data_IF_602846894642
#
_entry.id   IF_602846894642
#
_cell.length_a   1.000
_cell.length_b   1.000
_cell.length_c   1.000
_cell.angle_alpha   90.00
_cell.angle_beta   90.00
_cell.angle_gamma   90.00
#
_symmetry.space_group_name_H-M   'P 1'
#
loop_
_entity.id
_entity.type
_entity.pdbx_description
1 polymer ?
#
# COMPACT_ATOMS: atom_id res chain seq x y z
N UNK A 1 21.65 1.93 3.86
CA UNK A 1 20.30 1.10 4.35
C UNK A 1 19.08 1.47 3.76
N UNK A 2 18.90 0.61 3.17
CA UNK A 2 17.53 1.02 1.95
C UNK A 2 16.09 0.75 3.33
N UNK A 3 14.85 1.43 2.69
CA UNK A 3 13.86 1.08 3.72
C UNK A 3 12.80 0.51 2.63
N UNK A 4 11.99 -0.03 3.18
CA UNK A 4 10.93 -0.70 1.89
C UNK A 4 9.65 -0.48 2.22
N UNK A 5 8.89 -0.41 1.80
CA UNK A 5 7.64 -0.13 1.81
C UNK A 5 6.43 -0.87 1.72
N UNK A 6 5.49 -1.27 2.12
CA UNK A 6 4.26 -2.13 1.71
C UNK A 6 3.14 -1.37 1.65
N UNK A 7 1.82 -1.87 1.00
CA UNK A 7 0.76 -1.45 1.08
C UNK A 7 -0.25 -2.33 1.81
N UNK A 8 -0.80 -1.73 2.71
CA UNK A 8 -1.76 -2.40 3.54
C UNK A 8 -3.15 -1.72 3.03
N UNK A 9 -4.46 -2.92 3.23
CA UNK A 9 -5.31 -2.53 3.02
C UNK A 9 -6.25 -3.12 4.55
N UNK A 10 -7.13 -2.13 5.11
CA UNK A 10 -7.48 -2.34 6.45
C UNK A 10 -6.44 -3.35 7.02
N UNK A 11 -5.50 -2.53 7.26
CA UNK A 11 -4.06 -3.37 8.46
C UNK A 11 -4.08 -4.56 7.60
N UNK A 12 -4.06 -5.12 6.74
CA UNK A 12 -4.13 -6.45 6.43
C UNK A 12 -3.35 -5.84 4.69
N UNK A 13 -2.21 -6.63 4.56
CA UNK A 13 -0.69 -6.83 3.69
C UNK A 13 -1.39 -6.57 2.34
N UNK A 14 -1.26 -5.95 1.36
CA UNK A 14 -1.50 -6.50 0.17
C UNK A 14 -0.79 -6.56 -1.02
N UNK A 15 0.36 -5.88 -0.76
CA UNK A 15 1.17 -6.10 -1.71
C UNK A 15 2.33 -7.26 -1.42
N UNK A 16 2.22 -8.06 -2.44
CA UNK A 16 3.62 -9.07 -2.97
C UNK A 16 4.80 -9.16 -2.57
N UNK A 17 5.13 -8.18 -2.85
CA UNK A 17 7.08 -7.48 -2.81
C UNK A 17 6.84 -6.56 -1.68
N UNK A 18 7.60 -6.25 -1.06
CA UNK A 18 8.29 -5.20 -0.74
C UNK A 18 8.86 -3.75 -2.10
N UNK A 19 8.10 -2.24 -1.83
CA UNK A 19 8.73 -1.16 -2.73
C UNK A 19 10.08 -0.95 -2.15
N UNK A 20 10.62 -0.41 -2.92
CA UNK A 20 12.02 0.09 -2.69
C UNK A 20 11.82 1.52 -2.09
N UNK A 21 11.00 2.47 -2.88
CA UNK A 21 10.55 3.81 -2.49
C UNK A 21 8.92 3.81 -1.94
N UNK A 22 8.84 4.94 -1.25
CA UNK A 22 7.38 5.13 -1.07
C UNK A 22 6.69 5.48 -2.38
N UNK A 23 7.44 6.40 -3.39
CA UNK A 23 6.83 6.77 -4.76
C UNK A 23 5.91 5.32 -5.11
N UNK A 24 7.00 4.60 -5.32
CA UNK A 24 6.23 3.17 -5.58
C UNK A 24 5.16 2.68 -4.84
N UNK A 25 4.94 2.61 -3.50
CA UNK A 25 4.05 2.22 -2.76
C UNK A 25 3.20 3.21 -3.18
N UNK A 26 3.32 4.55 -3.09
CA UNK A 26 1.68 5.19 -3.44
C UNK A 26 1.30 4.59 -4.64
N UNK A 27 1.54 4.37 -5.89
CA UNK A 27 1.63 3.71 -6.77
C UNK A 27 0.21 2.82 -6.81
N UNK A 28 0.82 1.87 -6.33
CA UNK A 28 0.17 0.77 -5.35
C UNK A 28 -1.33 1.62 -4.85
N UNK A 29 -0.71 1.82 -3.79
CA UNK A 29 -1.69 2.40 -3.17
C UNK A 29 -2.99 3.16 -3.78
N UNK A 30 -2.93 3.97 -5.01
CA UNK A 30 -3.53 4.28 -6.07
C UNK A 30 -4.33 3.78 -6.38
N UNK A 31 -3.48 2.84 -6.43
CA UNK A 31 -4.51 1.71 -7.90
C UNK A 31 -5.68 0.69 -6.67
N UNK A 32 -5.39 0.49 -5.65
CA UNK A 32 -6.39 0.54 -4.68
C UNK A 32 -7.32 0.87 -4.20
N UNK A 33 -7.21 2.11 -3.98
CA UNK A 33 -7.87 3.25 -3.63
C UNK A 33 -9.10 3.45 -4.68
N UNK A 34 -8.36 3.21 -5.81
CA UNK A 34 -9.37 3.19 -7.02
C UNK A 34 -10.36 2.14 -7.43
N UNK A 35 -10.08 0.93 -6.90
CA UNK A 35 -11.21 0.06 -6.66
C UNK A 35 -11.56 0.28 -5.78
N UNK A 36 -11.19 0.37 -4.49
CA UNK A 36 -12.46 0.63 -3.36
C UNK A 36 -13.28 2.11 -3.96
N UNK A 37 -12.96 3.11 -4.53
CA UNK A 37 -14.11 4.06 -5.07
C UNK A 37 -14.93 3.72 -6.02
N UNK A 38 -14.72 2.58 -6.93
CA UNK A 38 -15.45 2.16 -7.68
C UNK A 38 -16.83 0.53 -6.65
N UNK A 39 -16.05 0.10 -5.83
CA UNK A 39 -16.82 -0.85 -4.86
C UNK A 39 -16.47 -0.44 -3.36
N UNK A 40 -17.29 0.26 -2.70
CA UNK A 40 -16.26 1.34 -1.50
C UNK A 40 -16.87 -0.17 -0.38
N UNK A 41 -16.22 -0.53 0.24
CA UNK A 41 -16.44 -1.72 1.19
C UNK A 41 -15.79 -1.19 2.33
N UNK A 42 -15.70 0.14 2.86
CA UNK A 42 -15.54 0.82 4.22
C UNK A 42 -13.82 0.44 4.09
N UNK A 43 -12.88 0.17 3.78
CA UNK A 43 -12.04 -0.23 4.07
C UNK A 43 -10.79 0.68 3.70
N UNK A 44 -9.58 0.99 4.49
CA UNK A 44 -8.45 2.07 4.57
C UNK A 44 -7.44 1.52 3.47
N UNK A 45 -6.90 1.95 2.83
CA UNK A 45 -5.41 2.20 1.91
C UNK A 45 -4.15 2.57 2.90
N UNK A 46 -3.40 2.23 3.55
CA UNK A 46 -1.93 2.73 4.09
C UNK A 46 -0.95 1.88 2.83
N UNK A 47 -0.08 2.89 3.71
CA UNK A 47 1.43 2.50 3.62
C UNK A 47 2.20 2.67 4.32
N UNK A 48 3.18 1.14 4.71
CA UNK A 48 3.71 1.19 5.87
C UNK A 48 5.15 1.15 5.68
N UNK A 49 5.89 1.51 6.49
CA UNK A 49 7.50 1.50 6.38
C UNK A 49 8.15 0.65 6.96
N UNK A 50 8.85 -0.18 6.54
CA UNK A 50 9.97 -1.15 6.97
C UNK A 50 11.16 -1.21 7.17
N UNK A 51 11.76 -1.76 8.12
CA UNK A 51 13.23 -1.29 8.10
C UNK A 51 13.75 -0.40 7.92
N UNK A 52 15.32 0.10 8.04
CA UNK A 52 15.54 1.19 7.83
C UNK A 52 16.48 1.69 8.56
#
# INVERSE_FOLDING_TARGET
>A
MTSKFIVLRDGVRVSDDMHESEAKAEQEANFWREIIKRWPDGTKVTIKKIGG
#
